data_IF_078561828909
#
_entry.id   IF_078561828909
#
_cell.length_a   1.000
_cell.length_b   1.000
_cell.length_c   1.000
_cell.angle_alpha   90.00
_cell.angle_beta   90.00
_cell.angle_gamma   90.00
#
_symmetry.space_group_name_H-M   'P 1'
#
loop_
_entity.id
_entity.type
_entity.pdbx_description
1 polymer ?
#
# COMPACT_ATOMS: atom_id res chain seq x y z
N UNK A 1 17.40 -4.13 -37.26
CA UNK A 1 16.32 -4.41 -35.83
C UNK A 1 14.99 -4.30 -36.43
N UNK A 2 13.51 -5.13 -35.99
CA UNK A 2 12.45 -4.83 -36.42
C UNK A 2 11.74 -3.51 -35.69
N UNK A 3 10.78 -3.17 -35.96
CA UNK A 3 9.99 -2.21 -35.20
C UNK A 3 9.64 -2.95 -33.97
N UNK A 4 8.97 -3.96 -33.56
CA UNK A 4 8.51 -4.73 -32.72
C UNK A 4 9.52 -4.46 -31.71
N UNK A 5 10.55 -5.12 -32.21
CA UNK A 5 11.53 -5.90 -30.63
C UNK A 5 12.31 -4.43 -30.87
N UNK A 6 12.44 -3.46 -31.34
CA UNK A 6 12.70 -1.89 -30.89
C UNK A 6 11.73 -1.55 -29.94
N UNK A 7 10.62 -0.74 -30.33
CA UNK A 7 9.69 -0.90 -29.26
C UNK A 7 9.37 -1.53 -28.11
N UNK A 8 9.60 -2.66 -27.73
CA UNK A 8 9.94 -3.49 -26.88
C UNK A 8 11.13 -3.08 -26.16
N UNK A 9 11.84 -2.97 -26.43
CA UNK A 9 13.67 -2.30 -25.57
C UNK A 9 13.27 -1.37 -25.50
N UNK A 10 12.54 0.08 -26.31
CA UNK A 10 12.46 0.84 -25.75
C UNK A 10 11.52 1.34 -24.53
N UNK A 11 10.50 0.25 -24.07
CA UNK A 11 9.52 0.37 -23.07
C UNK A 11 10.70 -0.45 -21.59
N UNK A 12 11.37 -1.20 -22.34
CA UNK A 12 12.34 -2.23 -21.20
C UNK A 12 12.82 -0.64 -20.32
N UNK A 13 13.83 -0.02 -21.38
CA UNK A 13 14.64 1.25 -20.60
C UNK A 13 13.83 2.05 -19.94
N UNK A 14 12.97 2.71 -20.67
CA UNK A 14 12.18 3.29 -20.22
C UNK A 14 11.57 2.87 -18.32
N UNK A 15 11.00 1.43 -18.60
CA UNK A 15 10.90 0.68 -16.76
C UNK A 15 12.18 1.12 -15.81
N UNK A 16 13.27 0.93 -16.81
CA UNK A 16 14.84 0.80 -15.82
C UNK A 16 15.24 2.30 -15.40
N UNK A 17 14.96 2.87 -16.03
CA UNK A 17 15.39 4.74 -16.00
C UNK A 17 14.36 5.26 -15.76
N UNK A 18 13.26 4.95 -15.32
CA UNK A 18 12.03 5.99 -15.51
C UNK A 18 11.63 7.05 -16.96
N UNK A 19 12.39 7.56 -17.88
CA UNK A 19 12.73 7.97 -18.80
C UNK A 19 13.21 7.88 -19.55
N UNK A 20 12.94 8.37 -20.98
CA UNK A 20 13.93 7.95 -21.81
C UNK A 20 13.82 8.94 -22.52
N UNK A 21 15.35 9.84 -23.54
CA UNK A 21 15.15 10.69 -24.39
C UNK A 21 14.97 10.39 -25.97
N UNK A 22 14.62 10.81 -26.78
CA UNK A 22 14.73 10.92 -28.04
C UNK A 22 16.16 10.66 -28.71
N UNK A 23 17.01 11.39 -27.74
CA UNK A 23 18.63 11.57 -28.06
C UNK A 23 19.52 10.44 -27.42
N UNK A 24 19.24 9.91 -26.62
CA UNK A 24 19.67 8.83 -26.29
C UNK A 24 19.12 7.49 -27.14
N UNK A 25 17.76 7.48 -27.75
CA UNK A 25 17.25 6.01 -28.09
C UNK A 25 17.87 6.27 -29.54
N UNK A 26 18.32 7.11 -30.00
CA UNK A 26 18.78 7.86 -31.66
C UNK A 26 20.17 6.88 -31.30
N UNK A 27 20.56 6.98 -30.31
CA UNK A 27 22.11 6.78 -30.04
C UNK A 27 21.94 5.33 -29.62
N UNK A 28 20.82 4.85 -29.01
CA UNK A 28 21.45 3.30 -28.48
C UNK A 28 20.90 2.72 -29.37
N UNK A 29 20.09 2.82 -30.94
CA UNK A 29 19.13 2.09 -31.49
C UNK A 29 20.01 2.30 -32.92
N UNK A 30 20.57 3.20 -33.28
CA UNK A 30 21.21 3.86 -34.22
C UNK A 30 20.23 4.21 -35.38
N UNK A 31 19.16 4.76 -35.32
CA UNK A 31 18.00 5.05 -35.85
C UNK A 31 17.81 6.63 -35.78
N UNK A 32 17.04 7.17 -36.94
CA UNK A 32 16.55 9.06 -37.23
C UNK A 32 16.13 9.19 -35.49
N UNK A 33 16.17 10.64 -35.63
CA UNK A 33 15.01 11.01 -34.66
C UNK A 33 13.17 10.50 -34.92
N UNK A 34 12.89 10.57 -36.14
CA UNK A 34 11.97 10.62 -36.91
C UNK A 34 11.31 9.08 -36.53
N UNK A 35 12.22 7.96 -36.96
CA UNK A 35 11.94 6.75 -36.42
C UNK A 35 11.71 6.62 -35.03
N UNK A 36 12.27 7.40 -34.24
CA UNK A 36 12.22 7.20 -32.57
C UNK A 36 10.75 7.86 -32.33
N UNK A 37 10.74 8.95 -32.55
CA UNK A 37 9.39 9.71 -32.65
C UNK A 37 8.15 8.95 -32.58
N UNK A 38 8.11 8.57 -34.06
CA UNK A 38 7.00 7.80 -34.33
C UNK A 38 6.50 6.59 -33.17
N UNK A 39 7.85 5.46 -32.86
CA UNK A 39 8.19 4.45 -32.15
C UNK A 39 7.53 5.07 -30.90
N UNK A 40 7.67 6.18 -30.26
CA UNK A 40 7.45 6.95 -29.02
C UNK A 40 5.77 7.13 -28.93
N UNK A 41 5.34 7.55 -30.07
CA UNK A 41 3.40 7.85 -30.58
C UNK A 41 2.95 6.51 -30.45
N UNK A 42 3.53 5.20 -31.29
CA UNK A 42 2.78 4.18 -30.98
C UNK A 42 2.65 3.63 -29.73
N UNK A 43 3.91 4.24 -29.17
CA UNK A 43 3.87 3.52 -27.31
C UNK A 43 2.89 4.11 -26.84
N UNK A 44 2.66 5.57 -27.05
CA UNK A 44 2.02 6.47 -26.07
C UNK A 44 0.64 6.32 -26.44
N UNK A 45 0.63 5.94 -27.64
CA UNK A 45 -0.88 5.77 -27.98
C UNK A 45 -2.36 4.52 -27.35
N UNK A 46 -0.76 3.48 -27.59
CA UNK A 46 -1.39 2.39 -26.90
C UNK A 46 -1.32 2.43 -24.68
N UNK A 47 -0.44 3.37 -24.57
CA UNK A 47 -0.37 3.60 -23.03
C UNK A 47 0.57 2.76 -22.19
N UNK A 48 1.63 2.38 -23.33
CA UNK A 48 2.90 1.72 -22.88
C UNK A 48 3.52 2.67 -21.95
N UNK A 49 3.74 4.04 -22.77
CA UNK A 49 4.54 5.68 -22.32
C UNK A 49 3.38 6.26 -21.97
N UNK A 50 4.26 7.26 -21.74
CA UNK A 50 3.85 8.61 -21.19
C UNK A 50 4.46 10.20 -21.93
N UNK A 51 4.36 10.81 -22.58
CA UNK A 51 4.71 11.54 -23.25
C UNK A 51 5.41 12.66 -21.96
N UNK A 52 7.03 12.94 -22.44
CA UNK A 52 7.06 13.99 -21.71
C UNK A 52 8.10 15.26 -22.30
N UNK A 53 8.62 16.20 -22.31
CA UNK A 53 9.59 16.61 -22.96
C UNK A 53 11.05 16.06 -23.81
N UNK A 54 10.42 16.23 -24.94
CA UNK A 54 12.03 15.55 -25.88
C UNK A 54 12.25 14.03 -25.61
N UNK A 55 10.97 12.97 -25.16
CA UNK A 55 11.08 11.91 -24.67
C UNK A 55 9.83 11.06 -24.71
N UNK A 56 9.62 10.13 -23.66
CA UNK A 56 8.57 9.90 -22.77
C UNK A 56 9.06 8.85 -21.57
N UNK A 57 8.49 8.64 -20.93
CA UNK A 57 8.60 7.72 -19.48
C UNK A 57 7.84 6.69 -19.40
N UNK A 58 7.51 5.79 -18.97
CA UNK A 58 7.12 4.30 -18.51
C UNK A 58 5.41 5.38 -17.82
N UNK A 59 4.46 4.87 -17.93
CA UNK A 59 3.16 5.90 -17.86
C UNK A 59 3.02 4.63 -16.28
N UNK A 60 3.57 6.26 -15.35
CA UNK A 60 3.58 5.45 -13.83
C UNK A 60 4.09 3.91 -13.27
N UNK A 61 4.80 3.39 -14.41
CA UNK A 61 5.74 2.38 -13.22
C UNK A 61 6.37 3.13 -12.15
N UNK A 62 6.53 3.82 -11.89
CA UNK A 62 7.35 4.49 -10.24
C UNK A 62 6.45 4.74 -9.10
N UNK A 63 5.02 4.41 -9.77
CA UNK A 63 4.06 4.01 -8.95
C UNK A 63 3.82 2.30 -8.15
N UNK A 64 3.33 1.32 -9.25
CA UNK A 64 3.62 0.34 -9.17
C UNK A 64 4.77 -0.48 -8.87
N UNK A 65 5.90 0.29 -9.62
CA UNK A 65 7.19 -0.40 -8.87
C UNK A 65 7.22 -0.04 -7.53
N UNK A 66 6.87 1.45 -7.34
CA UNK A 66 7.11 1.85 -5.63
C UNK A 66 6.09 1.00 -4.48
N UNK A 67 5.08 0.62 -5.49
CA UNK A 67 3.64 -0.65 -4.41
C UNK A 67 4.96 -2.30 -4.40
N UNK A 68 5.26 -2.43 -5.77
CA UNK A 68 6.21 -3.50 -5.76
C UNK A 68 7.61 -3.45 -4.90
N UNK A 69 8.27 -2.87 -4.97
CA UNK A 69 8.93 -2.48 -4.24
C UNK A 69 9.28 -2.13 -2.57
N UNK A 70 7.68 -1.76 -2.12
CA UNK A 70 7.22 -1.24 -0.92
C UNK A 70 7.00 -2.99 -0.43
N UNK A 71 6.69 -4.09 -0.94
CA UNK A 71 6.19 -5.30 -1.03
C UNK A 71 7.64 -6.16 -0.59
N UNK A 72 8.14 -5.69 -1.38
CA UNK A 72 9.97 -6.43 -1.40
C UNK A 72 10.88 -5.58 -0.48
N UNK A 73 10.57 -4.48 0.56
CA UNK A 73 11.27 -3.88 1.89
C UNK A 73 10.67 -4.52 2.79
N UNK A 74 11.46 -5.12 3.48
CA UNK A 74 11.12 -5.83 5.21
C UNK A 74 10.19 -6.70 4.62
N UNK A 75 10.21 -7.55 3.85
CA UNK A 75 9.23 -8.63 3.70
C UNK A 75 9.15 -9.54 4.71
N UNK A 76 10.52 -9.82 5.54
CA UNK A 76 10.73 -10.87 6.68
C UNK A 76 9.48 -10.19 8.05
N UNK A 77 9.84 -8.96 8.14
CA UNK A 77 9.63 -7.77 9.28
C UNK A 77 8.00 -7.52 9.07
N UNK A 78 7.41 -7.56 7.80
CA UNK A 78 6.04 -7.51 7.48
C UNK A 78 5.05 -8.79 7.82
N UNK A 79 6.00 -9.98 7.85
CA UNK A 79 5.56 -11.23 7.65
C UNK A 79 5.50 -11.68 9.04
N UNK A 80 6.17 -11.28 9.95
CA UNK A 80 6.65 -11.29 11.41
C UNK A 80 5.36 -10.44 12.19
N UNK A 81 5.27 -8.90 11.60
CA UNK A 81 4.23 -7.98 12.28
C UNK A 81 2.76 -8.80 11.50
N UNK A 82 2.82 -9.21 10.48
CA UNK A 82 1.47 -10.04 9.95
C UNK A 82 0.76 -11.17 11.02
N UNK A 83 2.23 -11.84 11.48
CA UNK A 83 1.43 -12.48 11.94
C UNK A 83 1.34 -12.39 13.48
N UNK A 84 1.83 -11.46 13.95
CA UNK A 84 1.52 -11.21 15.40
C UNK A 84 0.31 -10.39 15.85
N UNK A 85 -0.17 -9.53 14.28
CA UNK A 85 -1.58 -8.90 14.34
C UNK A 85 -2.46 -10.42 14.22
N UNK A 86 -2.30 -11.23 13.67
CA UNK A 86 -3.21 -12.33 13.15
C UNK A 86 -3.38 -12.77 14.64
N UNK A 87 -2.42 -12.98 15.55
CA UNK A 87 -2.61 -13.74 16.93
C UNK A 87 -3.71 -12.97 17.58
N UNK A 88 -4.21 -11.72 17.58
CA UNK A 88 -4.64 -10.81 18.57
C UNK A 88 -6.41 -11.40 17.81
N UNK A 89 -6.49 -11.57 16.67
CA UNK A 89 -7.57 -11.93 16.22
C UNK A 89 -8.55 -13.05 16.57
N UNK A 90 -9.42 -13.10 17.07
CA UNK A 90 -9.92 -14.38 17.48
C UNK A 90 -10.85 -14.86 16.17
N UNK A 91 -11.14 -16.32 16.12
CA UNK A 91 -12.06 -17.01 14.96
C UNK A 91 -13.10 -16.35 15.27
N UNK A 92 -13.94 -16.16 14.01
CA UNK A 92 -15.73 -15.89 14.13
C UNK A 92 -15.35 -14.23 14.39
N UNK A 93 -14.12 -13.61 14.30
CA UNK A 93 -14.33 -11.81 14.06
C UNK A 93 -14.51 -11.39 12.83
N UNK A 94 -15.43 -10.05 13.27
CA UNK A 94 -15.39 -9.26 12.21
C UNK A 94 -14.27 -8.13 12.28
N UNK A 95 -13.53 -7.66 10.89
CA UNK A 95 -12.75 -7.08 10.59
C UNK A 95 -12.74 -5.78 9.55
N UNK A 96 -12.17 -4.72 10.02
CA UNK A 96 -11.53 -3.92 8.66
C UNK A 96 -9.87 -4.13 8.26
N UNK A 97 -9.65 -4.10 7.18
CA UNK A 97 -8.53 -4.53 6.82
C UNK A 97 -8.33 -3.25 5.63
N UNK A 98 -6.95 -2.51 5.70
CA UNK A 98 -7.35 -1.05 5.12
C UNK A 98 -6.21 -1.49 3.86
N UNK A 99 -5.56 -0.44 3.50
CA UNK A 99 -4.60 -0.96 2.21
C UNK A 99 -3.28 -0.48 2.54
N UNK A 100 -2.31 -1.44 2.36
CA UNK A 100 -1.04 -0.93 2.47
C UNK A 100 -0.14 -2.48 2.63
N UNK A 101 1.09 -2.87 2.16
CA UNK A 101 1.73 -3.89 2.25
C UNK A 101 1.83 -4.51 3.27
N UNK A 102 1.96 -3.60 4.32
CA UNK A 102 2.08 -4.50 6.09
C UNK A 102 0.35 -5.04 6.43
N UNK A 103 -0.33 -4.72 5.98
CA UNK A 103 -2.07 -5.01 6.19
C UNK A 103 -2.08 -6.37 4.95
N UNK A 104 -1.40 -6.42 4.07
CA UNK A 104 -1.58 -7.59 3.33
C UNK A 104 -1.07 -8.54 3.56
N UNK A 105 -0.22 -8.49 4.44
CA UNK A 105 1.00 -9.48 5.04
C UNK A 105 0.08 -9.80 6.19
N UNK A 106 -0.48 -8.94 6.99
CA UNK A 106 -1.45 -9.23 8.24
C UNK A 106 -2.73 -10.12 7.48
N UNK A 107 -3.50 -10.08 6.55
CA UNK A 107 -4.23 -10.92 5.14
C UNK A 107 -3.73 -11.95 5.16
N UNK A 108 -2.32 -12.36 4.96
CA UNK A 108 -1.91 -13.74 4.49
C UNK A 108 -1.65 -14.45 5.75
N UNK A 109 -1.16 -14.22 7.05
CA UNK A 109 -1.41 -14.50 7.90
C UNK A 109 -3.01 -15.01 8.81
N UNK A 110 -3.87 -14.30 8.24
CA UNK A 110 -5.47 -14.79 8.59
C UNK A 110 -6.00 -15.88 7.94
N UNK A 111 -4.96 -16.29 7.07
CA UNK A 111 -5.82 -17.83 5.87
C UNK A 111 -5.93 -18.99 6.92
N UNK A 112 -4.93 -18.90 8.04
CA UNK A 112 -5.04 -19.82 9.01
C UNK A 112 -6.92 -19.82 9.82
N UNK A 113 -7.48 -18.90 9.93
CA UNK A 113 -8.52 -18.81 10.84
C UNK A 113 -9.58 -19.14 10.62
N UNK A 114 -11.02 -19.35 11.10
CA UNK A 114 -12.26 -19.98 10.78
C UNK A 114 -13.56 -18.70 10.73
N UNK A 115 -14.12 -18.83 9.93
CA UNK A 115 -15.31 -17.76 10.24
C UNK A 115 -14.92 -16.42 10.28
N UNK A 116 -14.24 -16.08 9.71
CA UNK A 116 -13.72 -14.22 9.82
C UNK A 116 -14.44 -13.35 8.60
N UNK A 117 -15.21 -12.33 9.11
CA UNK A 117 -15.82 -11.63 8.24
C UNK A 117 -14.69 -10.36 8.01
N UNK A 118 -14.48 -10.31 6.78
CA UNK A 118 -13.34 -9.41 6.32
C UNK A 118 -13.81 -8.27 5.27
N UNK A 119 -13.97 -6.80 5.93
CA UNK A 119 -14.52 -6.04 4.87
C UNK A 119 -13.13 -5.17 4.84
N UNK A 120 -13.06 -4.90 3.22
CA UNK A 120 -11.65 -4.25 2.71
C UNK A 120 -11.88 -3.15 1.57
N UNK A 121 -11.27 -2.21 1.79
CA UNK A 121 -10.87 -1.38 0.58
C UNK A 121 -9.90 -1.80 -0.54
N UNK A 122 -9.06 -2.87 -0.12
CA UNK A 122 -7.71 -3.26 -0.30
C UNK A 122 -8.39 -4.61 -1.67
N UNK A 123 -8.23 -4.55 -2.81
CA UNK A 123 -8.19 -5.95 -4.22
C UNK A 123 -7.24 -6.75 -3.37
N UNK A 124 -6.03 -6.20 -3.00
CA UNK A 124 -4.85 -7.46 -2.54
C UNK A 124 -5.27 -8.46 -1.59
N UNK A 125 -5.41 -7.90 -0.79
CA UNK A 125 -6.11 -8.53 0.19
C UNK A 125 -7.50 -9.22 -0.07
N UNK A 126 -8.30 -8.39 -0.33
CA UNK A 126 -9.62 -9.64 -0.97
C UNK A 126 -9.53 -10.88 -2.30
N UNK A 127 -8.57 -10.40 -2.69
CA UNK A 127 -7.97 -11.67 -3.84
C UNK A 127 -7.41 -12.57 -3.40
N UNK A 128 -6.65 -12.47 -2.07
CA UNK A 128 -6.22 -13.30 -1.32
C UNK A 128 -7.30 -14.10 -0.52
N UNK A 129 -8.07 -13.64 0.16
CA UNK A 129 -9.06 -13.92 1.31
C UNK A 129 -10.02 -14.86 0.50
N UNK A 130 -10.53 -14.15 -0.72
CA UNK A 130 -11.98 -14.99 -1.01
C UNK A 130 -11.64 -16.47 -1.79
N UNK A 131 -10.22 -17.53 -1.51
CA UNK A 131 -10.15 -18.26 -2.11
C UNK A 131 -10.53 -19.52 -0.37
N UNK A 132 -9.86 -18.17 0.87
CA UNK A 132 -10.25 -19.08 1.88
C UNK A 132 -11.77 -19.42 2.08
N UNK A 133 -12.14 -20.93 2.32
CA UNK A 133 -13.64 -21.19 2.34
C UNK A 133 -14.26 -20.72 3.75
N UNK A 134 -13.30 -20.48 4.60
CA UNK A 134 -13.79 -20.16 6.24
C UNK A 134 -13.81 -18.47 6.33
N UNK A 135 -13.22 -17.92 4.92
CA UNK A 135 -13.69 -16.56 5.22
C UNK A 135 -14.83 -15.93 4.52
N UNK A 136 -15.55 -15.00 5.46
CA UNK A 136 -16.68 -13.95 4.23
C UNK A 136 -15.87 -12.87 3.84
N UNK A 137 -15.45 -12.29 2.77
CA UNK A 137 -14.68 -10.99 1.90
C UNK A 137 -16.03 -10.38 1.65
N UNK A 138 -15.95 -9.23 2.26
CA UNK A 138 -16.75 -8.12 1.35
C UNK A 138 -15.90 -6.78 1.32
N UNK A 139 -15.96 -6.54 -0.01
CA UNK A 139 -14.77 -5.89 -0.39
C UNK A 139 -15.88 -4.04 -0.89
N UNK A 140 -14.99 -2.77 -0.70
CA UNK A 140 -15.79 -1.67 -0.89
C UNK A 140 -15.68 -1.36 -2.36
N UNK A 141 -16.86 -0.94 -3.06
CA UNK A 141 -17.51 -0.10 -4.08
C UNK A 141 -16.55 1.08 -4.44
N UNK A 142 -15.97 1.57 -5.95
CA UNK A 142 -15.72 2.71 -5.93
C UNK A 142 -14.20 2.68 -6.83
N UNK A 143 -13.73 3.48 -6.91
CA UNK A 143 -12.26 3.34 -7.62
C UNK A 143 -11.08 2.93 -7.26
N UNK A 144 -11.08 1.97 -8.06
CA UNK A 144 -9.44 1.19 -8.02
C UNK A 144 -8.28 2.20 -8.93
N UNK A 145 -7.57 2.61 -7.65
CA UNK A 145 -6.25 2.93 -7.95
C UNK A 145 -5.24 2.20 -7.89
N UNK A 146 -5.07 2.54 -9.47
CA UNK A 146 -3.82 1.49 -10.13
C UNK A 146 -2.19 1.76 -9.37
N UNK A 147 -1.55 2.38 -8.38
CA UNK A 147 -0.61 2.52 -7.94
C UNK A 147 -0.38 1.25 -7.20
N UNK A 148 -1.52 1.04 -6.32
CA UNK A 148 -1.58 -0.56 -5.28
C UNK A 148 -3.06 -1.18 -4.88
N UNK A 149 -3.48 -0.68 -5.98
CA UNK A 149 -5.23 -1.59 -5.74
C UNK A 149 -5.75 -1.27 -5.02
N UNK A 150 -5.74 0.23 -4.06
CA UNK A 150 -6.73 0.59 -2.86
C UNK A 150 -7.91 1.02 -4.07
N UNK A 151 -8.99 1.02 -3.14
CA UNK A 151 -10.32 1.77 -3.40
C UNK A 151 -10.83 2.43 -2.52
N UNK A 152 -10.50 4.05 -3.52
CA UNK A 152 -10.20 5.35 -2.60
C UNK A 152 -12.14 6.00 -3.01
N UNK A 153 -12.13 7.07 -2.36
CA UNK A 153 -13.16 7.67 -2.70
C UNK A 153 -14.18 7.80 -1.82
N UNK A 154 -15.18 8.57 -2.08
CA UNK A 154 -16.84 8.76 -1.00
C UNK A 154 -17.94 7.73 -0.83
N UNK A 155 -17.96 7.24 -1.97
CA UNK A 155 -17.99 5.68 -2.27
C UNK A 155 -17.72 4.64 -1.23
N UNK A 156 -16.26 4.69 -1.17
CA UNK A 156 -15.50 3.73 -0.45
C UNK A 156 -15.43 4.22 1.13
N UNK A 157 -15.97 5.30 1.86
CA UNK A 157 -16.13 5.74 2.83
C UNK A 157 -17.49 5.49 2.90
N UNK A 158 -18.10 5.63 2.72
CA UNK A 158 -19.18 5.99 2.92
C UNK A 158 -20.21 4.02 3.28
N UNK A 159 -19.40 3.26 2.46
CA UNK A 159 -19.20 1.76 2.53
C UNK A 159 -18.92 1.41 3.77
N UNK A 160 -17.66 1.87 4.24
CA UNK A 160 -17.06 1.37 5.42
C UNK A 160 -17.66 1.68 6.50
N UNK A 161 -18.47 3.14 6.36
CA UNK A 161 -19.83 3.55 7.63
C UNK A 161 -20.81 2.73 7.91
N UNK A 162 -21.27 1.83 7.01
CA UNK A 162 -22.16 1.03 7.09
C UNK A 162 -22.27 0.08 7.88
N UNK A 163 -20.58 -0.31 8.50
CA UNK A 163 -20.30 -1.24 9.39
C UNK A 163 -19.77 -0.94 10.45
N UNK A 164 -20.22 -2.17 11.59
CA UNK A 164 -19.07 -1.52 12.80
C UNK A 164 -18.68 -3.15 13.12
N UNK A 165 -17.28 -3.47 13.14
CA UNK A 165 -16.31 -4.49 13.65
C UNK A 165 -15.82 -4.47 14.54
N UNK A 166 -15.32 -5.95 15.15
CA UNK A 166 -14.83 -6.02 16.17
C UNK A 166 -13.32 -4.97 16.03
N UNK A 167 -12.94 -5.45 15.05
CA UNK A 167 -11.25 -5.55 14.61
C UNK A 167 -11.22 -4.15 13.57
N UNK A 168 -9.99 -3.53 13.75
CA UNK A 168 -9.49 -2.96 12.26
C UNK A 168 -7.62 -2.73 12.22
N UNK A 169 -7.54 -3.47 11.60
CA UNK A 169 -5.93 -3.20 11.04
C UNK A 169 -5.34 -2.35 10.21
N UNK A 170 -4.59 -1.19 10.32
CA UNK A 170 -4.64 -0.23 9.65
C UNK A 170 -2.58 0.02 9.71
N UNK A 171 -2.75 0.50 8.29
CA UNK A 171 -1.00 0.40 7.77
C UNK A 171 -0.75 2.07 7.70
N UNK A 172 0.37 2.72 7.90
CA UNK A 172 0.36 4.14 7.37
C UNK A 172 2.04 4.15 6.80
N UNK A 173 2.24 5.37 6.16
CA UNK A 173 3.11 5.95 5.53
C UNK A 173 4.46 6.80 6.36
N UNK A 174 3.95 6.86 7.20
CA UNK A 174 4.59 7.53 7.99
C UNK A 174 4.39 7.93 9.70
N UNK A 175 4.99 7.96 10.63
CA UNK A 175 4.86 8.64 12.51
C UNK A 175 5.94 9.41 12.40
N UNK A 176 5.17 10.63 12.77
CA UNK A 176 5.87 11.57 13.43
C UNK A 176 6.16 11.07 14.87
N UNK A 177 6.96 11.78 15.57
CA UNK A 177 7.45 11.63 16.85
C UNK A 177 6.52 12.06 17.68
N UNK A 178 5.42 13.11 17.37
CA UNK A 178 4.45 13.15 18.47
C UNK A 178 3.08 12.29 18.43
N UNK A 179 3.50 11.10 17.75
CA UNK A 179 2.39 10.14 16.94
C UNK A 179 1.54 10.14 16.07
N UNK A 180 1.83 11.33 15.44
CA UNK A 180 0.39 11.51 14.21
C UNK A 180 0.92 10.52 13.38
N UNK A 181 -0.26 10.06 12.80
CA UNK A 181 0.05 8.60 11.76
C UNK A 181 -0.20 9.77 9.97
N UNK A 182 0.53 9.18 9.38
CA UNK A 182 0.17 10.35 7.89
C UNK A 182 0.25 9.37 7.25
N UNK A 183 0.06 9.35 5.50
CA UNK A 183 -0.23 9.36 4.06
C UNK A 183 -0.16 10.26 3.57
N UNK A 184 -0.27 9.78 2.13
CA UNK A 184 0.13 10.93 1.16
C UNK A 184 -1.28 11.34 0.22
N UNK A 185 -2.16 9.89 0.27
CA UNK A 185 -3.16 10.26 -0.36
C UNK A 185 -4.81 10.55 0.58
N UNK A 186 -4.74 11.90 0.26
CA UNK A 186 -5.83 12.57 0.90
C UNK A 186 -7.44 11.63 0.46
N UNK A 187 -7.38 11.04 -0.12
CA UNK A 187 -8.57 10.34 -0.53
C UNK A 187 -8.47 8.81 0.27
N UNK A 188 -7.42 8.01 0.30
CA UNK A 188 -7.21 6.99 1.43
C UNK A 188 -7.05 7.56 2.94
N UNK A 189 -7.09 8.46 3.06
CA UNK A 189 -6.79 9.14 4.83
C UNK A 189 -8.50 9.03 5.07
N UNK A 190 -8.96 9.82 4.39
CA UNK A 190 -10.45 9.41 4.37
C UNK A 190 -11.22 8.10 4.83
N UNK A 191 -10.81 7.42 4.20
CA UNK A 191 -11.03 6.08 3.73
C UNK A 191 -10.72 5.62 5.73
N UNK A 192 -9.17 5.96 6.06
CA UNK A 192 -8.91 5.18 7.02
C UNK A 192 -9.26 5.82 8.41
N UNK A 193 -9.89 6.97 8.27
CA UNK A 193 -10.64 7.32 9.25
C UNK A 193 -12.06 6.95 9.64
N UNK A 194 -12.49 6.67 8.50
CA UNK A 194 -13.68 6.08 9.08
C UNK A 194 -13.35 4.58 9.06
N UNK A 195 -12.40 3.86 8.93
CA UNK A 195 -12.27 2.72 9.34
C UNK A 195 -11.83 2.19 10.84
N UNK A 196 -11.23 3.77 11.55
CA UNK A 196 -10.72 3.97 12.97
C UNK A 196 -11.87 4.15 13.62
N UNK A 197 -12.60 4.91 12.79
CA UNK A 197 -14.12 5.13 13.71
C UNK A 197 -14.94 4.03 13.79
N UNK A 198 -15.14 3.06 12.88
CA UNK A 198 -16.46 2.09 12.91
C UNK A 198 -15.43 0.52 13.39
N UNK A 199 -14.10 0.69 14.14
CA UNK A 199 -13.37 -0.28 14.66
C UNK A 199 -13.96 -0.44 16.26
N UNK A 200 -14.20 -1.64 16.69
CA UNK A 200 -14.05 -1.34 18.73
C UNK A 200 -12.33 -1.68 18.81
N UNK A 201 -11.45 -2.75 18.31
CA UNK A 201 -10.01 -2.62 18.91
C UNK A 201 -9.30 -2.35 17.26
N UNK A 202 -8.62 -1.28 17.37
CA UNK A 202 -7.58 -0.49 16.28
C UNK A 202 -6.22 -1.15 16.74
N UNK A 203 -5.88 -1.63 15.56
CA UNK A 203 -4.27 -2.48 15.42
C UNK A 203 -3.56 -1.49 14.31
N UNK A 204 -2.68 -0.31 14.87
CA UNK A 204 -2.02 -0.16 14.04
C UNK A 204 -0.88 -1.16 13.76
N UNK A 205 -0.19 -1.31 12.32
CA UNK A 205 0.91 -1.87 11.78
C UNK A 205 1.43 -1.29 10.99
N UNK A 206 3.16 -1.34 11.41
CA UNK A 206 4.34 -0.68 10.70
C UNK A 206 5.59 -0.87 11.23
N UNK A 207 6.03 -1.16 10.04
CA UNK A 207 7.80 -1.56 10.15
C UNK A 207 8.36 -0.02 10.57
N UNK A 208 9.87 -0.51 11.11
CA UNK A 208 10.63 0.40 11.55
C UNK A 208 10.81 1.78 10.46
N UNK A 209 10.98 1.63 9.04
CA UNK A 209 10.89 2.35 8.21
C UNK A 209 9.99 3.63 7.97
N UNK A 210 9.25 3.63 8.71
CA UNK A 210 8.11 4.39 9.10
C UNK A 210 8.13 5.51 9.92
N UNK A 211 8.62 5.54 11.00
CA UNK A 211 9.86 6.58 11.85
C UNK A 211 10.26 7.53 11.34
N UNK A 212 11.24 7.30 10.16
CA UNK A 212 11.81 8.37 9.27
C UNK A 212 11.46 8.60 8.05
N UNK A 213 10.34 8.26 8.00
CA UNK A 213 9.44 8.51 6.57
C UNK A 213 8.54 9.99 6.66
N UNK A 214 8.37 10.62 6.22
CA UNK A 214 7.52 11.92 6.18
C UNK A 214 6.32 11.59 5.41
N UNK A 215 4.80 12.46 5.35
CA UNK A 215 4.36 11.93 4.30
C UNK A 215 3.10 13.50 4.98
N UNK A 216 2.67 14.07 4.12
CA UNK A 216 1.84 15.20 3.84
C UNK A 216 0.24 15.36 4.72
N UNK A 217 -0.38 14.19 4.90
CA UNK A 217 -1.72 14.09 4.82
C UNK A 217 -1.66 13.43 6.18
N UNK A 218 -2.84 13.86 7.32
CA UNK A 218 -2.92 13.17 8.47
C UNK A 218 -4.16 12.44 8.62
N UNK A 219 -3.97 11.45 8.50
CA UNK A 219 -4.90 9.92 9.11
C UNK A 219 -5.38 9.86 10.61
N UNK A 220 -4.28 10.40 11.29
CA UNK A 220 -5.25 10.65 12.74
C UNK A 220 -3.73 10.61 13.51
N UNK A 221 -3.67 10.03 14.79
CA UNK A 221 -2.93 10.03 16.12
C UNK A 221 -2.58 8.50 16.75
N UNK A 222 -1.93 8.12 16.91
CA UNK A 222 -1.43 6.64 17.38
C UNK A 222 -2.54 6.39 19.05
N UNK A 223 -2.34 7.54 19.70
CA UNK A 223 -3.67 7.58 20.71
C UNK A 223 -5.17 7.05 20.02
N UNK A 224 -4.94 6.78 19.37
CA UNK A 224 -6.93 6.18 18.64
C UNK A 224 -6.64 4.78 18.83
N UNK A 225 -5.54 4.17 18.66
CA UNK A 225 -5.47 2.86 18.53
C UNK A 225 -5.45 2.08 19.76
N UNK A 226 -5.55 0.76 19.74
CA UNK A 226 -5.45 -0.47 21.29
C UNK A 226 -4.25 -0.74 20.81
N UNK A 227 -3.80 -1.30 19.58
CA UNK A 227 -2.67 -2.19 20.11
C UNK A 227 -1.60 -1.29 18.75
N UNK A 228 -0.37 -1.40 18.99
CA UNK A 228 0.46 -0.84 17.75
C UNK A 228 1.98 -1.66 17.47
N UNK A 229 1.82 -2.38 16.54
CA UNK A 229 2.64 -3.64 16.54
C UNK A 229 3.84 -3.46 14.96
N UNK A 230 5.40 -3.33 15.59
CA UNK A 230 6.31 -3.03 14.73
C UNK A 230 7.05 -3.87 14.79
N UNK A 231 8.39 -4.28 13.76
CA UNK A 231 9.39 -4.84 13.68
C UNK A 231 10.22 -4.50 15.57
N UNK A 232 11.02 -3.11 15.17
CA UNK A 232 11.97 -2.39 16.29
C UNK A 232 11.25 -1.03 16.58
N UNK A 233 11.05 -0.83 17.74
CA UNK A 233 10.74 0.94 18.23
C UNK A 233 12.10 1.18 18.85
N UNK A 234 12.82 1.85 17.88
CA UNK A 234 14.04 2.89 19.01
C UNK A 234 13.92 4.33 19.07
N UNK A 235 12.42 5.02 19.20
CA UNK A 235 12.09 5.99 19.11
C UNK A 235 11.28 6.38 20.58
N UNK A 236 11.89 6.86 21.43
CA UNK A 236 11.86 6.96 22.76
C UNK A 236 10.24 7.80 23.20
N UNK A 237 10.17 8.92 22.64
CA UNK A 237 8.49 9.40 22.18
C UNK A 237 7.60 8.57 21.88
N UNK A 238 7.60 7.76 21.27
CA UNK A 238 6.68 6.89 20.60
C UNK A 238 6.60 5.92 21.67
N UNK A 239 7.09 5.52 22.24
CA UNK A 239 7.34 4.33 23.44
C UNK A 239 6.40 5.03 24.25
N UNK A 240 6.61 6.44 24.63
CA UNK A 240 5.54 7.14 25.76
C UNK A 240 4.72 7.74 25.28
N UNK A 241 3.65 7.41 24.13
CA UNK A 241 2.82 7.99 24.00
C UNK A 241 2.35 6.89 23.70
N UNK A 242 2.58 5.33 23.47
CA UNK A 242 1.99 4.10 23.43
C UNK A 242 1.98 4.30 24.90
N UNK A 243 2.84 4.11 26.02
CA UNK A 243 2.58 4.07 27.84
C UNK A 243 1.45 4.83 28.00
N UNK A 244 1.28 6.61 27.67
CA UNK A 244 0.17 7.15 28.35
C UNK A 244 -1.17 7.33 27.58
N UNK A 245 -1.25 6.56 26.22
CA UNK A 245 -2.41 6.33 25.77
C UNK A 245 -3.00 5.01 26.22
N UNK A 246 -2.31 4.06 27.04
CA UNK A 246 -2.22 2.62 27.47
C UNK A 246 -2.94 1.76 25.68
N UNK A 247 -1.70 1.78 25.37
CA UNK A 247 -1.12 0.88 23.55
C UNK A 247 -0.44 0.00 23.66
N UNK A 248 -1.13 -1.17 23.32
CA UNK A 248 -0.41 -2.49 23.68
C UNK A 248 0.86 -2.05 22.16
N UNK A 249 2.22 -1.69 22.55
CA UNK A 249 2.93 -2.01 22.04
C UNK A 249 3.53 -3.64 21.47
N UNK A 250 3.57 -4.27 20.19
CA UNK A 250 4.10 -5.33 20.69
C UNK A 250 5.64 -4.96 19.26
N UNK A 251 6.37 -5.54 19.74
CA UNK A 251 7.71 -5.68 19.01
C UNK A 251 8.06 -7.14 18.55
N UNK A 252 8.52 -7.19 17.62
CA UNK A 252 8.57 -8.80 16.35
C UNK A 252 9.72 -9.01 16.02
N UNK A 253 10.88 -7.93 16.37
CA UNK A 253 12.29 -8.08 16.03
C UNK A 253 12.51 -8.35 17.32
N UNK A 254 13.86 -9.41 17.50
CA UNK A 254 14.95 -9.30 18.84
C UNK A 254 15.64 -7.93 18.85
N UNK A 255 15.62 -7.69 20.53
CA UNK A 255 15.81 -6.51 21.25
C UNK A 255 17.71 -6.29 20.46
#
# INVERSE_FOLDING_TARGET
>A
MTPSMRQAKIVELARQQGEVSVEELVAAFDVTPQTIRKDLNVLCDRGALKRTHGGAMHPSGVENVEYEARRQIAPAEKRAIGKAAAALIPDHASLFINIGTTTEAVGQALSEHRGLMVITNNINVANHLRVVPSTEVVIAGGVVRPSDGGIVGEAAVDFIRQFKVDFAVIGVSAIDPDGALLDFDFREVKVAQAIIANARHVIVVADQTKFTRTAPVRIGHLSQAHSFITDICRVDSIREVCADAGIALIETGAA
#
